data_IF_090425759283
#
_entry.id   IF_090425759283
#
_cell.length_a   1.000
_cell.length_b   1.000
_cell.length_c   1.000
_cell.angle_alpha   90.00
_cell.angle_beta   90.00
_cell.angle_gamma   90.00
#
_symmetry.space_group_name_H-M   'P 1'
#
loop_
_entity.id
_entity.type
_entity.pdbx_description
1 polymer ?
#
# COMPACT_ATOMS: atom_id res chain seq x y z
N UNK A 1 -2.42 1.79 33.04
CA UNK A 1 -3.94 1.53 33.10
C UNK A 1 -4.19 0.62 32.19
N UNK A 2 -4.35 -0.48 32.31
CA UNK A 2 -4.80 -1.81 32.08
C UNK A 2 -5.70 -1.11 30.96
N UNK A 3 -5.22 -1.62 29.93
CA UNK A 3 -6.72 -1.07 28.24
C UNK A 3 -7.75 -2.83 28.12
N UNK A 4 -8.76 -2.61 27.79
CA UNK A 4 -9.63 -3.25 27.17
C UNK A 4 -8.45 -3.97 26.09
N UNK A 5 -8.20 -3.72 25.29
CA UNK A 5 -6.93 -4.45 24.38
C UNK A 5 -5.93 -5.25 24.92
N UNK A 6 -5.66 -5.08 26.05
CA UNK A 6 -4.97 -5.78 26.82
C UNK A 6 -5.17 -7.20 26.88
N UNK A 7 -6.53 -7.52 27.16
CA UNK A 7 -7.05 -8.55 27.03
C UNK A 7 -7.47 -9.90 25.89
N UNK A 8 -7.23 -9.23 24.88
CA UNK A 8 -7.40 -9.54 23.36
C UNK A 8 -6.42 -10.69 23.26
N UNK A 9 -7.13 -12.32 22.91
CA UNK A 9 -6.65 -13.17 22.17
C UNK A 9 -7.00 -13.82 21.07
N UNK A 10 -6.46 -14.38 20.03
CA UNK A 10 -6.51 -14.55 18.83
C UNK A 10 -8.13 -15.15 18.13
N UNK A 11 -8.87 -15.47 20.02
CA UNK A 11 -10.30 -16.33 19.26
C UNK A 11 -11.22 -14.43 18.99
N UNK A 12 -10.83 -13.58 19.70
CA UNK A 12 -11.83 -12.49 19.62
C UNK A 12 -11.59 -11.84 18.55
N UNK A 13 -10.57 -12.16 17.38
CA UNK A 13 -10.17 -11.04 15.98
C UNK A 13 -11.17 -11.84 15.43
N UNK A 14 -11.43 -11.03 14.45
CA UNK A 14 -12.01 -11.20 13.02
C UNK A 14 -10.87 -11.91 12.10
N UNK A 15 -11.59 -12.27 11.31
CA UNK A 15 -10.85 -13.28 9.92
C UNK A 15 -9.72 -11.82 9.52
N UNK A 16 -9.90 -10.84 9.18
CA UNK A 16 -8.94 -10.10 8.82
C UNK A 16 -8.24 -9.67 9.60
N UNK A 17 -8.35 -9.50 10.92
CA UNK A 17 -7.22 -8.92 11.97
C UNK A 17 -6.82 -10.32 12.29
N UNK A 18 -7.05 -11.32 11.95
CA UNK A 18 -6.27 -13.03 12.04
C UNK A 18 -5.42 -12.89 11.27
N UNK A 19 -5.51 -12.40 9.74
CA UNK A 19 -4.59 -11.81 8.94
C UNK A 19 -3.55 -10.93 9.36
N UNK A 20 -3.97 -9.94 9.66
CA UNK A 20 -3.02 -9.04 10.27
C UNK A 20 -2.19 -9.15 11.59
N UNK A 21 -2.90 -10.01 12.48
CA UNK A 21 -2.00 -10.89 13.42
C UNK A 21 -0.58 -11.91 13.29
N UNK A 22 -1.07 -12.57 12.35
CA UNK A 22 0.17 -13.60 11.30
C UNK A 22 1.47 -12.81 10.69
N UNK A 23 1.04 -11.70 9.95
CA UNK A 23 1.72 -10.72 9.31
C UNK A 23 2.53 -9.76 10.86
N UNK A 24 2.07 -8.84 11.50
CA UNK A 24 2.33 -7.83 12.14
C UNK A 24 2.13 -8.18 13.55
N UNK A 25 1.66 -8.86 14.07
CA UNK A 25 1.59 -9.20 15.52
C UNK A 25 0.51 -8.77 16.23
N UNK A 26 0.36 -9.01 17.27
CA UNK A 26 -1.07 -8.66 18.76
C UNK A 26 -0.71 -7.22 18.74
N UNK A 27 0.53 -6.54 19.06
CA UNK A 27 0.70 -4.99 19.11
C UNK A 27 0.14 -4.11 18.32
N UNK A 28 0.31 -5.09 16.68
CA UNK A 28 -0.23 -3.92 15.40
C UNK A 28 -1.52 -3.83 15.46
N UNK A 29 -2.34 -4.96 16.24
CA UNK A 29 -3.71 -5.23 16.19
C UNK A 29 -4.07 -4.38 17.21
N UNK A 30 -3.74 -4.20 17.76
CA UNK A 30 -4.22 -3.36 19.36
C UNK A 30 -4.13 -2.18 18.85
N UNK A 31 -3.03 -1.09 18.10
CA UNK A 31 -2.85 0.15 17.64
C UNK A 31 -3.93 0.39 16.87
N UNK A 32 -4.45 -0.69 15.64
CA UNK A 32 -5.32 -0.46 14.67
C UNK A 32 -6.85 -0.60 15.50
N UNK A 33 -6.94 -1.41 16.15
CA UNK A 33 -8.49 -0.72 17.04
C UNK A 33 -8.39 -0.21 17.82
N UNK A 34 -7.45 0.57 18.87
CA UNK A 34 -7.45 1.33 19.18
C UNK A 34 -7.35 2.71 18.65
N UNK A 35 -6.74 3.36 17.38
CA UNK A 35 -6.58 4.38 16.55
C UNK A 35 -7.48 4.38 15.51
N UNK A 36 -8.06 3.76 14.80
CA UNK A 36 -8.55 3.31 13.70
C UNK A 36 -9.80 2.64 13.92
N UNK A 37 -10.60 2.49 14.83
CA UNK A 37 -12.18 1.92 15.28
C UNK A 37 -12.97 2.64 14.42
N UNK A 38 -13.86 1.99 13.89
CA UNK A 38 -15.04 2.47 13.28
C UNK A 38 -14.47 2.91 11.58
N UNK A 39 -12.99 3.33 11.16
CA UNK A 39 -12.70 3.04 10.08
C UNK A 39 -12.94 1.84 9.14
N UNK A 40 -13.29 2.47 7.67
CA UNK A 40 -13.07 1.10 6.80
C UNK A 40 -11.59 1.69 5.77
N UNK A 41 -11.01 0.26 5.97
CA UNK A 41 -9.74 1.21 4.88
C UNK A 41 -9.31 -0.13 3.96
N UNK A 42 -9.10 0.25 2.71
CA UNK A 42 -8.73 0.05 1.99
C UNK A 42 -6.64 -0.05 1.59
N UNK A 43 -7.24 -1.00 1.55
CA UNK A 43 -5.13 -1.83 1.14
C UNK A 43 -4.96 -2.21 -0.08
N UNK A 44 -4.76 -0.48 -0.74
CA UNK A 44 -4.03 -0.66 -2.13
C UNK A 44 -3.09 -1.85 -2.59
N UNK A 45 -2.87 -2.15 -3.83
CA UNK A 45 -2.14 -3.01 -4.46
C UNK A 45 -1.13 -1.53 -5.18
N UNK A 46 -0.12 -2.21 -5.28
CA UNK A 46 1.12 -0.79 -6.51
C UNK A 46 0.77 -0.07 -7.64
N UNK A 47 -0.31 -0.68 -8.06
CA UNK A 47 -1.06 -0.35 -9.32
C UNK A 47 -1.92 0.98 -9.14
N UNK A 48 -2.04 1.57 -7.45
CA UNK A 48 -3.25 2.48 -7.06
C UNK A 48 -2.25 3.68 -6.27
N UNK A 49 -1.06 3.27 -6.71
CA UNK A 49 -0.13 4.26 -6.05
C UNK A 49 0.88 4.78 -6.93
N UNK A 50 -0.23 6.06 -8.16
CA UNK A 50 0.57 6.05 -8.79
C UNK A 50 1.55 7.08 -8.78
N UNK A 51 1.80 7.89 -7.44
CA UNK A 51 2.81 8.82 -7.38
C UNK A 51 3.82 7.58 -6.77
N UNK A 52 3.84 6.84 -5.99
CA UNK A 52 4.90 6.05 -5.28
C UNK A 52 5.85 5.69 -6.71
N UNK A 53 4.95 4.80 -7.66
CA UNK A 53 5.22 4.11 -8.91
C UNK A 53 6.05 5.21 -9.60
N UNK A 54 5.66 6.57 -10.25
CA UNK A 54 6.71 7.37 -10.45
C UNK A 54 7.48 7.92 -9.73
N UNK A 55 7.91 8.03 -8.49
CA UNK A 55 8.58 8.28 -7.54
C UNK A 55 9.63 7.19 -7.95
N UNK A 56 9.18 5.84 -7.93
CA UNK A 56 9.90 4.49 -8.23
C UNK A 56 10.79 4.73 -9.51
N UNK A 57 10.34 4.89 -10.47
CA UNK A 57 10.55 4.95 -12.04
C UNK A 57 11.43 5.99 -11.86
N UNK A 58 11.32 7.47 -11.85
CA UNK A 58 12.33 8.61 -11.70
C UNK A 58 13.49 8.78 -10.85
N UNK A 59 13.73 7.36 -9.91
CA UNK A 59 14.92 7.58 -8.47
C UNK A 59 15.58 6.55 -9.56
N UNK A 60 15.22 5.08 -10.29
CA UNK A 60 15.60 4.19 -11.36
C UNK A 60 15.78 4.78 -12.79
N UNK A 61 16.22 5.58 -13.13
CA UNK A 61 15.29 5.91 -14.45
C UNK A 61 16.66 5.16 -15.26
N UNK A 62 17.67 4.46 -14.86
CA UNK A 62 18.60 3.76 -15.41
C UNK A 62 18.15 2.36 -15.84
N UNK A 63 16.47 2.31 -15.38
CA UNK A 63 16.47 0.68 -15.59
C UNK A 63 15.68 0.75 -16.33
N UNK A 64 15.43 -0.93 -17.39
CA UNK A 64 14.60 -0.63 -18.62
C UNK A 64 13.08 -0.57 -18.35
N UNK A 65 11.82 -0.30 -18.58
CA UNK A 65 10.34 -0.29 -18.32
C UNK A 65 10.17 -2.27 -17.76
N UNK A 66 11.09 -3.42 -18.73
CA UNK A 66 10.36 -4.37 -18.09
C UNK A 66 11.21 -4.52 -16.75
N UNK A 67 12.36 -4.41 -16.58
CA UNK A 67 12.69 -4.18 -14.96
C UNK A 67 12.10 -3.48 -14.01
N UNK A 68 11.37 -2.46 -13.98
CA UNK A 68 10.61 -1.43 -13.32
C UNK A 68 9.24 -2.62 -13.48
N UNK A 69 8.93 -3.36 -13.72
CA UNK A 69 7.26 -3.78 -13.76
C UNK A 69 7.43 -5.03 -12.96
N UNK A 70 8.85 -5.62 -14.07
CA UNK A 70 8.75 -6.90 -12.79
C UNK A 70 8.83 -6.43 -11.12
N UNK A 71 9.90 -5.73 -10.72
CA UNK A 71 10.09 -5.14 -9.42
C UNK A 71 8.89 -4.82 -8.66
N UNK A 72 7.85 -3.91 -9.27
CA UNK A 72 6.61 -3.24 -8.69
C UNK A 72 5.71 -4.30 -8.99
N UNK A 73 5.55 -5.57 -9.62
CA UNK A 73 4.64 -6.60 -9.56
C UNK A 73 3.79 -5.68 -11.05
N UNK A 74 3.66 -5.31 -11.61
CA UNK A 74 2.77 -4.59 -12.51
C UNK A 74 3.21 -4.79 -13.63
N UNK A 75 2.01 -4.45 -14.54
CA UNK A 75 2.05 -4.63 -15.88
C UNK A 75 3.12 -3.66 -17.17
N UNK A 76 3.86 -3.89 -17.88
CA UNK A 76 4.59 -2.75 -18.98
C UNK A 76 4.07 -1.98 -19.17
N UNK A 77 2.61 -2.39 -19.61
CA UNK A 77 1.69 -1.34 -20.39
C UNK A 77 1.08 -0.08 -19.04
N UNK A 78 1.18 -1.02 -17.90
CA UNK A 78 0.23 -0.34 -16.82
C UNK A 78 1.55 1.07 -16.95
N UNK A 79 2.61 0.97 -16.75
CA UNK A 79 3.53 1.69 -16.46
C UNK A 79 3.64 2.82 -17.54
N UNK A 80 3.92 2.42 -18.93
CA UNK A 80 3.62 3.19 -20.37
C UNK A 80 2.50 4.44 -19.95
N UNK A 81 1.25 3.60 -19.78
CA UNK A 81 0.12 4.50 -19.50
C UNK A 81 0.19 5.39 -18.49
N UNK A 82 1.03 5.08 -16.95
CA UNK A 82 1.14 5.90 -16.47
C UNK A 82 2.23 7.27 -16.62
N UNK A 83 3.43 7.28 -17.02
CA UNK A 83 4.11 8.11 -17.48
C UNK A 83 3.41 8.76 -18.58
N UNK A 84 2.78 8.32 -19.63
CA UNK A 84 1.98 9.29 -20.87
C UNK A 84 0.92 9.88 -19.94
N UNK A 85 0.72 9.95 -18.90
CA UNK A 85 -1.16 10.59 -18.36
C UNK A 85 -0.23 11.55 -17.32
N UNK A 86 0.94 11.38 -16.79
CA UNK A 86 1.96 12.18 -16.10
C UNK A 86 2.44 13.01 -16.93
N UNK A 87 3.01 12.78 -18.31
CA UNK A 87 3.82 13.75 -18.95
C UNK A 87 2.39 14.79 -19.99
N UNK A 88 1.29 14.33 -20.11
CA UNK A 88 0.40 15.00 -20.62
C UNK A 88 -0.29 16.69 -19.68
N UNK A 89 -0.04 16.04 -18.13
CA UNK A 89 -0.57 16.94 -16.98
C UNK A 89 0.30 17.86 -16.92
N UNK A 90 1.77 17.77 -16.96
CA UNK A 90 2.77 18.40 -16.62
C UNK A 90 2.97 19.66 -17.86
N UNK A 91 2.26 19.16 -19.41
CA UNK A 91 2.23 20.14 -20.19
C UNK A 91 1.18 21.14 -19.85
N UNK A 92 0.32 21.08 -19.63
CA UNK A 92 -1.17 21.80 -19.18
C UNK A 92 -0.95 22.98 -18.20
N UNK A 93 -0.15 22.52 -17.49
CA UNK A 93 0.42 23.79 -16.10
C UNK A 93 1.36 24.17 -16.48
N UNK A 94 2.36 24.60 -17.42
CA UNK A 94 2.95 25.26 -18.11
C UNK A 94 2.83 26.20 -19.07
#
# INVERSE_FOLDING_TARGET
MENIFDLLTESDLTPDLKILLDVCGMETVKLILKNLNGLNIYVPGIAHLDTLVLKYIRKYSDKTTKQLAFELGVSETYLKKLEKKYKSFSKNNS
#
